data_IF_010345892112
#
_entry.id   IF_010345892112
#
_cell.length_a   1.000
_cell.length_b   1.000
_cell.length_c   1.000
_cell.angle_alpha   90.00
_cell.angle_beta   90.00
_cell.angle_gamma   90.00
#
_symmetry.space_group_name_H-M   'P 1'
#
loop_
_entity.id
_entity.type
_entity.pdbx_description
1 polymer ?
#
# COMPACT_ATOMS: atom_id res chain seq x y z
N UNK A 1 -3.04 12.57 3.46
CA UNK A 1 -3.28 12.81 1.68
C UNK A 1 -4.35 13.56 1.59
N UNK A 2 -5.75 12.20 2.08
CA UNK A 2 -6.79 13.51 1.72
C UNK A 2 -7.12 14.49 2.05
N UNK A 3 -6.80 15.45 3.40
CA UNK A 3 -6.50 16.84 3.03
C UNK A 3 -5.91 17.69 2.51
N UNK A 4 -5.02 16.81 1.42
CA UNK A 4 -4.11 17.38 0.51
C UNK A 4 -4.99 17.87 -0.89
N UNK A 5 -5.73 16.67 -1.27
CA UNK A 5 -6.70 16.36 -2.27
C UNK A 5 -7.52 18.22 -2.73
N UNK A 6 -8.15 18.58 -1.69
CA UNK A 6 -9.13 19.67 -1.98
C UNK A 6 -7.60 20.59 -2.58
N UNK A 7 -6.69 21.23 -2.01
CA UNK A 7 -5.71 21.89 -2.34
C UNK A 7 -5.34 22.06 -3.54
N UNK A 8 -5.19 20.81 -4.04
CA UNK A 8 -4.53 20.41 -4.95
C UNK A 8 -4.98 20.13 -5.65
N UNK A 9 -6.72 20.17 -5.84
CA UNK A 9 -7.87 20.09 -6.70
C UNK A 9 -7.45 21.51 -7.52
N UNK A 10 -7.81 22.90 -6.04
CA UNK A 10 -8.18 24.03 -6.20
C UNK A 10 -6.82 24.78 -7.55
N UNK A 11 -5.26 24.25 -6.80
CA UNK A 11 -4.41 24.87 -8.15
C UNK A 11 -4.13 24.32 -9.07
N UNK A 12 -4.92 22.58 -9.48
CA UNK A 12 -4.74 22.73 -10.89
C UNK A 12 -6.25 23.44 -11.54
N UNK A 13 -6.85 23.80 -10.95
CA UNK A 13 -7.83 24.38 -11.86
C UNK A 13 -7.12 25.85 -12.39
N UNK A 14 -6.53 26.64 -11.06
CA UNK A 14 -6.25 27.66 -11.37
C UNK A 14 -4.90 27.50 -12.54
N UNK A 15 -3.91 26.40 -12.50
CA UNK A 15 -2.88 25.93 -13.69
C UNK A 15 -3.73 25.92 -14.65
N UNK A 16 -4.76 25.27 -14.36
CA UNK A 16 -5.25 24.97 -16.01
C UNK A 16 -5.99 26.07 -16.86
N UNK A 17 -6.21 26.95 -15.87
CA UNK A 17 -7.16 28.76 -16.48
C UNK A 17 -5.97 29.35 -17.08
N UNK A 18 -4.75 29.54 -16.45
CA UNK A 18 -3.31 30.08 -16.45
C UNK A 18 -2.66 29.52 -17.82
N UNK A 19 -2.62 28.00 -17.78
CA UNK A 19 -2.38 27.21 -18.69
C UNK A 19 -3.07 27.63 -20.19
N UNK A 20 -4.71 27.91 -20.00
CA UNK A 20 -5.22 28.03 -21.42
C UNK A 20 -5.30 29.20 -22.12
N UNK A 21 -5.30 30.21 -20.89
CA UNK A 21 -4.64 31.65 -21.29
C UNK A 21 -3.60 31.95 -21.95
N UNK A 22 -1.95 31.52 -21.36
CA UNK A 22 -1.39 31.22 -21.99
C UNK A 22 -1.08 31.17 -23.29
N UNK A 23 -1.51 29.71 -23.39
CA UNK A 23 -1.81 28.84 -24.51
C UNK A 23 -2.24 29.51 -25.97
N UNK A 24 -3.72 30.73 -25.34
CA UNK A 24 -4.76 31.29 -26.88
C UNK A 24 -3.06 32.22 -27.00
N UNK A 25 -2.29 32.93 -25.95
CA UNK A 25 -1.68 34.18 -26.16
C UNK A 25 -0.71 33.80 -27.24
N UNK A 26 0.20 32.86 -27.06
CA UNK A 26 1.19 32.64 -27.25
C UNK A 26 0.68 31.45 -29.11
N UNK A 27 -0.42 31.03 -29.08
CA UNK A 27 -0.42 30.02 -29.96
C UNK A 27 -0.16 28.54 -29.85
N UNK A 28 0.13 28.36 -28.82
CA UNK A 28 0.46 27.50 -28.63
C UNK A 28 -0.56 25.80 -29.14
N UNK A 29 0.24 24.47 -29.47
CA UNK A 29 -0.65 23.57 -29.95
C UNK A 29 -0.93 22.49 -28.74
N UNK A 30 -2.12 21.98 -28.78
CA UNK A 30 -2.73 21.30 -27.76
C UNK A 30 -1.58 20.17 -26.75
N UNK A 31 -0.83 20.04 -27.69
CA UNK A 31 0.17 18.57 -26.75
C UNK A 31 1.02 19.95 -26.50
N UNK A 32 1.81 20.41 -26.71
CA UNK A 32 2.68 21.96 -25.81
C UNK A 32 1.87 22.11 -24.74
N UNK A 33 0.53 22.70 -24.43
CA UNK A 33 -0.75 23.38 -23.54
C UNK A 33 -0.57 22.27 -22.37
N UNK A 34 -0.64 20.65 -22.59
CA UNK A 34 -0.62 19.85 -22.47
C UNK A 34 0.57 19.20 -21.50
N UNK A 35 1.84 19.22 -22.19
CA UNK A 35 2.80 19.05 -21.58
C UNK A 35 3.33 20.16 -20.75
N UNK A 36 3.16 21.66 -20.75
CA UNK A 36 3.31 22.50 -19.46
C UNK A 36 2.34 22.47 -18.30
N UNK A 37 1.01 21.97 -19.10
CA UNK A 37 -0.01 21.49 -17.35
C UNK A 37 0.82 20.65 -16.64
N UNK A 38 0.96 19.18 -17.05
CA UNK A 38 1.55 18.85 -16.48
C UNK A 38 3.02 18.84 -15.77
N UNK A 39 4.06 19.56 -16.47
CA UNK A 39 5.26 19.70 -15.55
C UNK A 39 5.18 20.90 -14.91
N UNK A 40 4.27 21.58 -14.76
CA UNK A 40 3.80 22.83 -13.69
C UNK A 40 3.26 22.11 -12.26
N UNK A 41 2.37 20.60 -12.94
CA UNK A 41 1.05 20.25 -11.60
C UNK A 41 2.38 19.75 -10.96
N UNK A 42 2.53 18.59 -11.61
CA UNK A 42 4.14 17.61 -11.08
C UNK A 42 4.67 18.76 -10.08
N UNK A 43 5.23 19.91 -10.06
CA UNK A 43 6.09 21.08 -9.42
C UNK A 43 5.23 21.30 -8.06
N UNK A 44 4.43 21.83 -8.46
CA UNK A 44 3.38 21.83 -7.53
C UNK A 44 3.23 20.83 -6.26
N UNK A 45 2.90 19.93 -6.88
CA UNK A 45 2.68 18.90 -6.19
C UNK A 45 3.61 18.86 -5.55
N UNK A 46 4.54 18.17 -6.11
CA UNK A 46 6.25 17.89 -5.30
C UNK A 46 6.63 18.91 -4.26
N UNK A 47 6.45 20.27 -4.28
CA UNK A 47 6.67 21.50 -3.51
C UNK A 47 5.61 21.23 -2.17
N UNK A 48 4.18 20.81 -2.21
CA UNK A 48 2.99 20.81 -1.44
C UNK A 48 3.66 19.29 -0.60
N UNK A 49 3.92 18.12 -1.03
CA UNK A 49 4.63 17.21 -0.10
C UNK A 49 5.69 17.55 0.34
N UNK A 50 7.02 18.19 0.21
CA UNK A 50 8.15 18.73 0.67
C UNK A 50 7.18 19.92 2.05
N UNK A 51 6.77 20.84 1.52
CA UNK A 51 6.21 21.58 2.36
C UNK A 51 5.21 20.63 4.03
N UNK A 52 4.18 19.92 3.43
CA UNK A 52 3.65 18.90 4.44
C UNK A 52 4.72 17.55 4.89
N UNK A 53 5.37 17.54 4.40
CA UNK A 53 6.51 16.70 5.22
C UNK A 53 6.23 15.24 4.72
N UNK A 54 4.70 15.02 3.41
CA UNK A 54 4.19 13.85 3.47
C UNK A 54 5.22 13.02 2.36
N UNK A 55 6.34 12.86 2.86
CA UNK A 55 7.10 12.00 1.61
C UNK A 55 6.43 10.47 1.37
N UNK A 56 6.02 10.36 -0.32
CA UNK A 56 5.64 9.37 -0.68
C UNK A 56 5.88 7.42 -0.13
N UNK A 57 7.44 7.77 0.63
CA UNK A 57 8.13 6.76 1.50
C UNK A 57 7.56 6.74 2.71
N UNK A 58 7.13 7.64 3.49
CA UNK A 58 6.13 7.42 4.58
C UNK A 58 5.16 6.59 4.33
N UNK A 59 4.50 6.77 3.37
CA UNK A 59 3.24 5.67 3.16
C UNK A 59 3.61 4.24 2.57
N UNK A 60 4.41 3.98 2.47
CA UNK A 60 5.24 2.99 1.50
C UNK A 60 6.14 2.05 2.50
N UNK A 61 6.73 2.68 3.44
CA UNK A 61 7.37 2.38 4.85
C UNK A 61 7.09 1.06 5.40
N UNK A 62 5.75 0.74 5.45
CA UNK A 62 4.86 -0.23 6.35
C UNK A 62 4.60 -1.59 5.31
N UNK A 63 4.40 -1.19 4.20
CA UNK A 63 4.78 -2.39 3.30
C UNK A 63 6.45 -2.55 2.90
N UNK A 64 7.25 -1.88 3.21
CA UNK A 64 8.36 -1.81 3.19
C UNK A 64 8.98 -2.88 4.20
N UNK A 65 8.25 -3.09 5.16
CA UNK A 65 8.61 -3.62 6.59
C UNK A 65 7.52 -4.86 6.37
N UNK A 66 6.30 -5.00 6.39
CA UNK A 66 5.11 -6.19 6.24
C UNK A 66 6.16 -7.14 5.15
N UNK A 67 6.20 -7.18 4.04
CA UNK A 67 6.98 -7.76 3.17
C UNK A 67 8.04 -8.96 3.56
N UNK A 68 9.24 -8.02 4.67
CA UNK A 68 10.17 -9.28 4.61
C UNK A 68 10.12 -9.95 5.97
N UNK A 69 9.21 -8.86 6.75
CA UNK A 69 8.16 -9.42 7.81
C UNK A 69 7.74 -10.81 7.56
N UNK A 70 6.49 -11.04 6.23
CA UNK A 70 5.74 -12.14 5.55
C UNK A 70 6.64 -13.19 5.52
N UNK A 71 7.78 -12.78 4.53
CA UNK A 71 8.80 -13.71 4.11
C UNK A 71 9.12 -14.67 5.42
N UNK A 72 10.01 -13.76 6.26
CA UNK A 72 10.46 -14.51 7.42
C UNK A 72 9.79 -15.52 8.13
N UNK A 73 8.44 -15.20 8.44
CA UNK A 73 7.40 -15.83 8.83
C UNK A 73 6.90 -17.08 8.30
N UNK A 74 6.85 -16.92 7.06
CA UNK A 74 6.37 -17.93 6.12
C UNK A 74 7.63 -19.37 5.71
N UNK A 75 8.61 -18.90 5.93
CA UNK A 75 9.90 -19.85 5.71
C UNK A 75 9.64 -20.36 7.11
N UNK A 76 9.47 -19.52 8.14
CA UNK A 76 10.22 -20.30 9.90
C UNK A 76 8.50 -21.30 10.07
N UNK A 77 7.37 -20.69 9.33
CA UNK A 77 6.18 -21.77 9.57
C UNK A 77 6.84 -23.14 8.61
N UNK A 78 7.28 -22.74 7.20
CA UNK A 78 7.14 -23.96 6.89
C UNK A 78 8.05 -24.78 7.04
N UNK A 79 9.64 -24.33 7.42
CA UNK A 79 10.45 -25.02 7.78
C UNK A 79 9.87 -25.65 9.54
N UNK A 80 9.17 -25.49 10.49
CA UNK A 80 8.75 -25.89 11.38
C UNK A 80 7.61 -27.13 10.97
N UNK A 81 6.94 -27.23 10.08
CA UNK A 81 5.65 -27.69 9.55
C UNK A 81 6.17 -28.59 9.03
N UNK A 82 7.10 -28.84 8.15
CA UNK A 82 7.85 -29.99 7.35
C UNK A 82 9.08 -30.27 8.36
N UNK A 83 9.25 -30.44 9.61
CA UNK A 83 10.37 -30.54 10.64
C UNK A 83 11.69 -30.25 10.33
N UNK A 84 12.16 -29.27 9.27
CA UNK A 84 13.40 -28.90 8.89
C UNK A 84 14.31 -28.34 9.33
N UNK A 85 13.17 -28.10 10.95
CA UNK A 85 14.09 -27.14 12.03
C UNK A 85 14.61 -28.27 12.97
N UNK A 86 13.62 -29.06 13.48
CA UNK A 86 13.43 -30.24 14.68
C UNK A 86 12.62 -30.95 14.56
N UNK A 87 12.01 -32.27 14.93
CA UNK A 87 11.35 -33.23 14.86
C UNK A 87 10.27 -32.81 15.99
N UNK A 88 10.43 -32.54 17.18
CA UNK A 88 9.92 -32.23 18.58
C UNK A 88 9.26 -30.83 18.07
N UNK A 89 9.79 -29.84 17.87
CA UNK A 89 9.33 -28.58 17.22
C UNK A 89 7.71 -28.98 16.25
N UNK A 90 7.93 -29.68 15.19
CA UNK A 90 7.12 -30.05 14.50
C UNK A 90 5.94 -30.86 15.03
N UNK A 91 5.91 -31.91 16.24
CA UNK A 91 5.01 -32.47 16.95
C UNK A 91 4.56 -31.58 18.06
N UNK A 92 5.15 -30.73 18.53
CA UNK A 92 4.12 -29.37 18.84
C UNK A 92 3.41 -28.73 18.29
N UNK A 93 3.57 -28.49 16.76
CA UNK A 93 2.99 -27.74 15.88
C UNK A 93 1.58 -28.40 15.74
N UNK A 94 1.90 -29.36 15.58
CA UNK A 94 0.78 -30.53 15.29
C UNK A 94 -0.04 -30.97 15.71
N UNK A 95 0.38 -31.01 17.63
CA UNK A 95 -0.34 -30.91 18.56
C UNK A 95 -0.89 -29.19 18.97
N UNK A 96 -0.70 -28.25 18.75
CA UNK A 96 -0.29 -26.86 19.47
C UNK A 96 -1.90 -26.20 18.92
N UNK A 97 -2.19 -26.96 18.22
CA UNK A 97 -3.79 -26.05 17.51
C UNK A 97 -4.97 -25.41 18.73
N UNK A 98 -5.56 -24.83 18.40
CA UNK A 98 -6.76 -24.95 18.70
C UNK A 98 -7.96 -24.88 18.02
N UNK A 99 -9.39 -24.85 19.05
CA UNK A 99 -11.03 -24.73 18.20
C UNK A 99 -11.03 -25.44 17.33
N UNK A 100 -10.81 -25.18 16.20
CA UNK A 100 -11.29 -25.81 14.36
C UNK A 100 -9.83 -25.96 13.64
N UNK A 101 -8.97 -25.37 14.20
CA UNK A 101 -7.44 -25.77 13.49
C UNK A 101 -6.60 -26.19 14.84
N UNK A 102 -6.75 -27.68 15.14
CA UNK A 102 -5.93 -28.54 16.08
C UNK A 102 -4.68 -28.87 15.27
N UNK A 103 -4.44 -28.45 14.26
CA UNK A 103 -2.93 -29.05 13.59
C UNK A 103 -2.05 -27.57 13.03
N UNK A 104 -1.54 -27.15 13.22
CA UNK A 104 -1.11 -25.97 12.76
C UNK A 104 0.10 -26.58 11.63
N UNK A 105 0.36 -27.80 11.45
CA UNK A 105 0.93 -27.87 10.25
C UNK A 105 0.46 -28.03 9.15
N UNK A 106 -0.69 -28.15 9.13
CA UNK A 106 -1.72 -28.42 8.06
C UNK A 106 -2.80 -26.99 7.61
N UNK A 107 -2.90 -27.17 6.37
CA UNK A 107 -4.24 -25.73 5.67
C UNK A 107 -5.36 -25.97 6.30
N UNK A 108 -6.01 -24.75 6.87
CA UNK A 108 -7.31 -24.92 7.43
C UNK A 108 -8.56 -24.99 6.47
N UNK A 109 -8.73 -26.89 6.91
CA UNK A 109 -9.89 -27.08 5.91
C UNK A 109 -10.98 -26.64 5.77
N UNK A 110 -11.18 -26.08 7.09
CA UNK A 110 -12.85 -25.05 6.93
C UNK A 110 -12.66 -23.71 6.34
N UNK A 111 -11.49 -23.08 6.12
CA UNK A 111 -11.71 -21.73 5.33
C UNK A 111 -11.85 -20.76 6.09
N UNK A 112 -12.28 -20.74 7.81
CA UNK A 112 -12.48 -19.72 8.45
C UNK A 112 -11.51 -19.29 8.90
N UNK A 113 -10.27 -19.78 8.91
CA UNK A 113 -8.80 -18.69 8.90
C UNK A 113 -8.66 -17.46 7.77
N UNK A 114 -8.93 -17.76 6.91
CA UNK A 114 -8.52 -17.32 5.20
C UNK A 114 -10.05 -16.57 5.58
N UNK A 115 -11.26 -16.73 5.59
CA UNK A 115 -12.29 -15.45 5.56
C UNK A 115 -12.38 -14.60 6.68
N UNK A 116 -11.80 -14.68 7.90
CA UNK A 116 -11.62 -13.97 9.07
C UNK A 116 -10.93 -13.18 8.63
N UNK A 117 -9.46 -13.41 8.80
CA UNK A 117 -8.14 -12.59 8.13
C UNK A 117 -9.04 -11.39 7.03
N UNK A 118 -9.49 -12.24 5.58
CA UNK A 118 -10.05 -11.18 4.85
C UNK A 118 -11.05 -10.08 5.51
N UNK A 119 -11.84 -10.66 6.36
CA UNK A 119 -12.96 -9.90 7.05
C UNK A 119 -12.21 -8.52 7.98
N UNK A 120 -11.00 -8.95 8.41
CA UNK A 120 -10.10 -8.01 9.58
C UNK A 120 -9.29 -7.00 8.86
N UNK A 121 -9.05 -7.40 7.44
CA UNK A 121 -8.13 -6.43 6.52
C UNK A 121 -9.26 -5.51 6.50
N UNK A 122 -10.65 -6.03 5.79
CA UNK A 122 -11.04 -5.22 5.18
C UNK A 122 -11.99 -3.93 6.04
N UNK A 123 -11.91 -4.56 7.32
CA UNK A 123 -12.16 -3.15 8.78
C UNK A 123 -11.37 -2.63 8.79
N UNK A 124 -9.86 -2.72 9.07
CA UNK A 124 -8.47 -2.13 9.18
C UNK A 124 -8.57 -0.70 8.00
N UNK A 125 -8.98 -1.22 6.62
CA UNK A 125 -8.74 -0.61 5.57
C UNK A 125 -10.03 0.50 5.65
N UNK A 126 -11.30 0.12 6.14
CA UNK A 126 -12.32 0.84 6.06
C UNK A 126 -12.74 1.78 7.33
N UNK A 127 -12.09 1.83 8.58
CA UNK A 127 -11.81 2.36 9.89
C UNK A 127 -10.25 3.25 9.72
#
# INVERSE_FOLDING_TARGET
LENLQPEIKKLAERLRYEVSVRGKQRGWSEKVARFHFKKNLRKIITELYIRDNCHPFKATLLVWVQIPMWVCVSLALRNCSVGATDWEVQEQFAAGGALWFTDLTAPDSTWILPVLLGLVNLLIVEV
#
